data_IF_056234970399
#
_entry.id   IF_056234970399
#
_cell.length_a   1.000
_cell.length_b   1.000
_cell.length_c   1.000
_cell.angle_alpha   90.00
_cell.angle_beta   90.00
_cell.angle_gamma   90.00
#
_symmetry.space_group_name_H-M   'P 1'
#
loop_
_entity.id
_entity.type
_entity.pdbx_description
1 polymer ?
#
# COMPACT_ATOMS: atom_id res chain seq x y z
N UNK A 1 -8.64 0.89 -21.17
CA UNK A 1 -8.61 2.19 -20.40
C UNK A 1 -7.96 1.44 -18.94
N UNK A 2 -6.71 1.76 -19.10
CA UNK A 2 -6.21 1.13 -17.66
C UNK A 2 -6.33 1.94 -16.57
N UNK A 3 -6.42 1.08 -14.67
CA UNK A 3 -7.07 2.33 -14.10
C UNK A 3 -6.07 2.91 -13.47
N UNK A 4 -6.15 4.26 -13.39
CA UNK A 4 -4.69 4.65 -12.82
C UNK A 4 -4.42 5.08 -11.37
N UNK A 5 -3.76 4.03 -10.64
CA UNK A 5 -3.54 4.32 -9.37
C UNK A 5 -3.19 5.77 -8.57
N UNK A 6 -2.69 6.86 -9.82
CA UNK A 6 -2.68 8.36 -9.32
C UNK A 6 -4.08 9.10 -8.91
N UNK A 7 -4.40 8.79 -9.79
CA UNK A 7 -6.15 9.39 -9.72
C UNK A 7 -6.80 9.33 -8.28
N UNK A 8 -6.70 7.82 -8.00
CA UNK A 8 -6.98 7.27 -7.14
C UNK A 8 -6.37 7.69 -6.07
N UNK A 9 -5.41 8.27 -5.86
CA UNK A 9 -4.73 9.06 -4.69
C UNK A 9 -4.98 10.07 -4.39
N UNK A 10 -5.41 10.96 -5.86
CA UNK A 10 -5.90 12.08 -5.94
C UNK A 10 -7.50 12.53 -5.09
N UNK A 11 -8.20 11.47 -5.92
CA UNK A 11 -9.17 11.35 -4.63
C UNK A 11 -9.23 10.96 -3.29
N UNK A 12 -8.09 10.48 -3.06
CA UNK A 12 -7.90 10.29 -1.48
C UNK A 12 -7.48 11.55 -0.84
N UNK A 13 -6.77 12.29 -1.70
CA UNK A 13 -6.06 13.54 -1.35
C UNK A 13 -7.44 14.31 -0.97
N UNK A 14 -8.77 14.47 -2.01
CA UNK A 14 -9.73 15.39 -1.72
C UNK A 14 -10.54 14.98 -0.47
N UNK A 15 -11.19 13.55 -0.43
CA UNK A 15 -11.76 12.59 0.41
C UNK A 15 -11.39 13.48 1.90
N UNK A 16 -9.88 13.51 1.67
CA UNK A 16 -8.92 13.88 3.13
C UNK A 16 -9.19 15.51 3.97
N UNK A 17 -9.81 16.40 2.84
CA UNK A 17 -9.83 17.70 3.16
C UNK A 17 -11.53 17.96 3.98
N UNK A 18 -12.51 16.95 4.11
CA UNK A 18 -13.08 16.44 4.61
C UNK A 18 -13.49 16.08 5.97
N UNK A 19 -13.83 16.43 7.15
CA UNK A 19 -13.63 16.14 8.25
C UNK A 19 -14.45 15.07 9.26
N UNK A 20 -15.37 14.22 8.10
CA UNK A 20 -16.45 13.15 8.24
C UNK A 20 -15.68 11.98 8.85
N UNK A 21 -15.50 11.02 8.87
CA UNK A 21 -15.29 9.95 9.97
C UNK A 21 -15.17 9.08 8.52
N UNK A 22 -16.26 9.28 7.70
CA UNK A 22 -16.41 8.58 6.62
C UNK A 22 -15.49 8.43 5.58
N UNK A 23 -15.18 9.85 4.97
CA UNK A 23 -14.67 10.43 4.08
C UNK A 23 -13.06 10.20 4.44
N UNK A 24 -12.92 10.48 5.93
CA UNK A 24 -11.98 9.94 6.49
C UNK A 24 -11.07 9.01 6.22
N UNK A 25 -11.74 7.61 6.81
CA UNK A 25 -11.69 6.53 6.84
C UNK A 25 -11.37 5.73 5.43
N UNK A 26 -12.10 6.50 4.38
CA UNK A 26 -12.57 6.16 2.97
C UNK A 26 -10.98 6.78 2.38
N UNK A 27 -10.55 7.80 2.77
CA UNK A 27 -9.35 8.42 2.15
C UNK A 27 -8.26 7.37 2.70
N UNK A 28 -8.53 7.13 4.13
CA UNK A 28 -7.09 6.47 4.35
C UNK A 28 -7.11 5.02 3.57
N UNK A 29 -8.23 4.28 3.44
CA UNK A 29 -8.04 2.88 2.16
C UNK A 29 -8.01 3.13 0.92
N UNK A 30 -8.01 4.11 0.54
CA UNK A 30 -7.57 4.44 -1.27
C UNK A 30 -6.19 5.11 -1.28
N UNK A 31 -5.75 5.19 -0.25
CA UNK A 31 -4.30 6.35 0.31
C UNK A 31 -3.62 4.72 0.06
N UNK A 32 -3.88 3.73 0.87
CA UNK A 32 -3.18 2.47 1.11
C UNK A 32 -3.21 1.67 -0.47
N UNK A 33 -4.01 1.62 -0.68
CA UNK A 33 -4.51 0.79 -2.07
C UNK A 33 -3.97 1.40 -3.09
N UNK A 34 -4.10 2.49 -3.35
CA UNK A 34 -3.16 2.82 -4.64
C UNK A 34 -1.49 3.03 -4.15
N UNK A 35 -0.94 3.75 -3.14
CA UNK A 35 0.44 3.48 -2.70
C UNK A 35 0.69 1.94 -2.72
N UNK A 36 0.05 0.73 -2.48
CA UNK A 36 0.45 -0.74 -2.81
C UNK A 36 0.31 -0.83 -4.18
N UNK A 37 -0.97 -0.54 -5.22
CA UNK A 37 -0.58 -1.09 -6.20
C UNK A 37 0.38 -0.42 -7.20
N UNK A 38 0.30 0.79 -7.16
CA UNK A 38 1.72 1.24 -7.40
C UNK A 38 3.31 0.67 -7.15
N UNK A 39 3.23 0.19 -5.89
CA UNK A 39 4.49 -0.45 -5.64
C UNK A 39 4.61 -1.31 -5.99
N UNK A 40 3.21 -2.37 -6.48
CA UNK A 40 3.41 -3.91 -6.72
C UNK A 40 3.54 -3.80 -8.55
N UNK A 41 2.99 -3.11 -8.89
CA UNK A 41 3.16 -2.83 -10.60
C UNK A 41 4.62 -2.49 -11.30
N UNK A 42 5.16 -1.99 -10.59
CA UNK A 42 6.78 -1.43 -10.56
C UNK A 42 7.53 -2.39 -10.43
N UNK A 43 7.27 -3.10 -9.46
CA UNK A 43 8.31 -4.61 -9.00
C UNK A 43 7.79 -5.35 -10.22
N UNK A 44 6.70 -5.93 -10.41
CA UNK A 44 5.86 -6.82 -11.68
C UNK A 44 6.93 -5.72 -12.89
N UNK A 45 6.66 -4.91 -13.45
CA UNK A 45 7.15 -4.36 -14.93
C UNK A 45 8.67 -3.94 -14.54
N UNK A 46 9.16 -3.66 -13.61
CA UNK A 46 10.92 -4.71 -13.32
C UNK A 46 11.18 -5.63 -13.12
N UNK A 47 10.27 -6.25 -13.31
CA UNK A 47 10.46 -7.91 -12.68
C UNK A 47 11.33 -8.06 -11.61
N UNK A 48 11.20 -7.47 -11.01
CA UNK A 48 11.56 -6.91 -9.35
C UNK A 48 11.16 -8.06 -8.30
N UNK A 49 11.65 -9.83 -8.40
CA UNK A 49 11.09 -10.50 -7.57
C UNK A 49 12.50 -10.82 -6.60
N UNK A 50 11.96 -11.58 -5.75
CA UNK A 50 13.21 -12.18 -4.61
C UNK A 50 13.56 -13.78 -5.30
N UNK A 51 12.49 -14.21 -5.68
CA UNK A 51 12.54 -15.62 -5.80
C UNK A 51 11.20 -15.77 -6.95
N UNK A 52 10.99 -17.11 -7.64
CA UNK A 52 9.80 -17.69 -7.87
C UNK A 52 8.79 -17.53 -7.17
N UNK A 53 8.90 -18.32 -6.06
CA UNK A 53 7.72 -18.05 -4.63
C UNK A 53 7.00 -16.76 -4.63
N UNK A 54 7.52 -16.17 -4.49
CA UNK A 54 7.62 -14.17 -4.35
C UNK A 54 7.37 -13.75 -5.65
N UNK A 55 7.41 -13.81 -7.25
CA UNK A 55 7.34 -13.69 -8.27
C UNK A 55 5.86 -14.09 -7.97
N UNK A 56 5.19 -15.70 -7.71
CA UNK A 56 4.13 -16.12 -8.06
C UNK A 56 3.02 -15.39 -6.84
N UNK A 57 3.12 -15.08 -5.85
CA UNK A 57 2.51 -14.19 -4.82
C UNK A 57 2.50 -12.60 -5.33
N UNK A 58 3.25 -12.39 -5.83
CA UNK A 58 3.06 -10.71 -5.97
C UNK A 58 2.08 -10.85 -7.15
N UNK A 59 2.18 -11.09 -7.71
CA UNK A 59 1.16 -11.36 -9.07
C UNK A 59 -0.61 -12.02 -8.93
N UNK A 60 -0.49 -12.88 -7.61
CA UNK A 60 -1.69 -12.87 -7.12
C UNK A 60 -2.69 -12.04 -6.58
N UNK A 61 -3.84 -11.98 -7.00
CA UNK A 61 -4.54 -11.04 -5.94
C UNK A 61 -5.07 -11.05 -4.76
N UNK A 62 -4.48 -12.31 -3.83
CA UNK A 62 -4.71 -12.35 -2.63
C UNK A 62 -4.24 -11.58 -1.36
N UNK A 63 -4.79 -11.54 -0.22
CA UNK A 63 -4.18 -10.92 0.73
C UNK A 63 -2.24 -11.28 1.26
N UNK A 64 -1.87 -12.08 0.74
CA UNK A 64 -0.81 -12.45 1.29
C UNK A 64 0.48 -11.93 0.15
N UNK A 65 -0.39 -10.75 -1.13
CA UNK A 65 0.74 -10.13 -2.11
C UNK A 65 0.92 -8.65 -1.51
N UNK A 66 0.03 -8.64 -0.30
CA UNK A 66 0.23 -7.43 0.53
C UNK A 66 1.61 -7.36 1.02
N UNK A 67 1.37 -8.67 1.90
CA UNK A 67 2.91 -8.74 2.75
C UNK A 67 4.40 -8.68 1.88
N UNK A 68 4.17 -9.68 0.65
CA UNK A 68 5.26 -9.80 -0.01
C UNK A 68 5.67 -8.54 -0.81
N UNK A 69 4.64 -7.75 -1.36
CA UNK A 69 5.74 -6.52 -2.01
C UNK A 69 6.10 -5.70 -1.21
N UNK A 70 5.36 -5.57 0.52
CA UNK A 70 6.58 -5.03 1.51
C UNK A 70 7.78 -5.67 1.44
N UNK A 71 7.64 -6.80 1.68
CA UNK A 71 9.17 -7.63 1.82
C UNK A 71 10.25 -7.55 0.87
N UNK A 72 9.30 -7.33 -0.56
CA UNK A 72 10.33 -7.16 -1.98
C UNK A 72 10.92 -5.88 -1.41
N UNK A 73 10.66 -4.73 -1.01
CA UNK A 73 11.03 -3.67 -0.76
C UNK A 73 11.77 -3.53 0.44
N UNK A 74 11.53 -4.23 1.59
CA UNK A 74 12.51 -4.57 2.56
C UNK A 74 13.79 -5.13 2.26
N UNK A 75 13.67 -6.53 1.61
CA UNK A 75 14.53 -7.16 1.30
C UNK A 75 15.81 -6.91 0.20
N UNK A 76 15.08 -6.55 -1.70
CA UNK A 76 16.07 -5.95 -2.62
C UNK A 76 16.79 -5.33 -2.09
N UNK A 77 16.80 -4.27 -0.97
CA UNK A 77 17.66 -3.02 -0.55
C UNK A 77 18.03 -3.38 0.86
N UNK A 78 18.01 -4.33 1.14
CA UNK A 78 18.76 -4.98 2.57
C UNK A 78 19.93 -5.74 1.90
N UNK A 79 19.98 -6.09 -0.04
CA UNK A 79 21.27 -7.10 -0.45
C UNK A 79 21.59 -6.30 -1.52
N UNK A 80 21.79 -5.55 -1.63
CA UNK A 80 22.41 -4.98 -3.14
C UNK A 80 22.17 -3.35 -3.39
N UNK A 81 23.53 -2.83 -4.13
CA UNK A 81 24.18 -1.50 -4.49
C UNK A 81 23.71 -0.05 -3.81
N UNK A 82 24.59 0.20 -3.01
CA UNK A 82 24.94 1.63 -2.53
C UNK A 82 24.28 2.98 -3.38
N UNK A 83 23.52 2.84 -4.28
CA UNK A 83 22.73 3.95 -5.09
C UNK A 83 20.71 4.35 -3.98
N UNK A 84 20.32 2.70 -4.62
CA UNK A 84 18.73 2.80 -4.47
C UNK A 84 18.00 2.33 -3.19
N UNK A 85 18.67 1.99 -1.78
CA UNK A 85 19.09 1.65 -0.54
C UNK A 85 17.69 2.71 0.47
N UNK A 86 18.05 3.82 0.11
CA UNK A 86 17.17 4.72 0.81
C UNK A 86 15.88 4.62 0.19
N UNK A 87 15.61 4.58 -1.16
CA UNK A 87 14.34 4.81 -1.74
C UNK A 87 13.33 3.72 -1.39
N UNK A 88 13.82 2.31 -1.15
CA UNK A 88 13.25 1.13 -0.94
C UNK A 88 12.87 0.94 0.38
N UNK A 89 13.71 1.22 1.23
CA UNK A 89 13.38 1.52 2.77
C UNK A 89 12.45 2.82 2.75
N UNK A 90 12.39 3.75 2.23
CA UNK A 90 11.34 4.34 2.20
C UNK A 90 9.61 4.28 2.08
N UNK A 91 9.47 3.51 0.99
CA UNK A 91 8.64 2.87 0.34
C UNK A 91 7.92 1.49 1.07
N UNK A 92 8.98 0.84 2.14
CA UNK A 92 8.68 -0.19 2.70
C UNK A 92 7.66 0.71 4.13
N UNK A 93 8.35 1.97 4.76
CA UNK A 93 8.05 2.34 5.85
C UNK A 93 6.52 2.91 5.31
N UNK A 94 6.40 3.55 4.64
CA UNK A 94 5.37 4.55 3.89
C UNK A 94 4.52 3.33 3.81
N UNK A 95 4.32 2.31 2.95
CA UNK A 95 3.49 1.25 2.90
C UNK A 95 3.27 0.28 4.38
N UNK A 96 4.12 0.40 5.07
CA UNK A 96 4.00 0.36 6.91
C UNK A 96 2.47 0.82 6.96
N UNK A 97 3.19 2.42 7.47
CA UNK A 97 2.48 3.11 7.92
C UNK A 97 0.85 3.50 7.69
N UNK A 98 0.97 3.39 5.97
CA UNK A 98 -0.30 3.42 5.42
C UNK A 98 -0.99 1.68 5.68
N UNK A 99 -0.50 0.55 5.98
CA UNK A 99 -1.63 -0.50 6.31
C UNK A 99 -1.82 -0.12 7.53
N UNK A 100 -1.21 0.00 8.56
CA UNK A 100 -1.23 0.48 10.10
C UNK A 100 -2.49 1.01 9.93
N UNK A 101 -2.10 2.78 9.15
CA UNK A 101 -3.33 3.78 9.71
C UNK A 101 -4.85 3.01 9.16
N UNK A 102 -4.46 2.32 7.66
CA UNK A 102 -5.87 1.21 7.46
C UNK A 102 -5.71 0.40 8.21
N UNK A 103 -5.63 -0.25 9.19
CA UNK A 103 -5.99 -0.70 9.75
C UNK A 103 -7.09 -0.61 11.22
N UNK A 104 -6.10 0.34 11.42
CA UNK A 104 -7.26 1.62 12.51
C UNK A 104 -8.38 2.03 11.65
N UNK A 105 -8.36 2.28 10.66
CA UNK A 105 -9.43 3.04 10.16
C UNK A 105 -10.76 2.07 9.64
N UNK A 106 -10.08 0.80 9.77
CA UNK A 106 -11.18 -0.05 9.58
C UNK A 106 -11.34 -1.40 10.30
N UNK A 107 -10.46 -1.07 11.67
CA UNK A 107 -11.18 -2.10 12.47
C UNK A 107 -11.15 -1.05 14.10
N UNK A 108 -10.56 -0.16 14.13
CA UNK A 108 -11.10 0.77 15.57
C UNK A 108 -12.00 0.81 15.69
N UNK A 109 -12.99 0.64 16.43
CA UNK A 109 -14.15 1.21 17.08
C UNK A 109 -14.80 2.58 17.71
N UNK A 110 -13.85 2.96 17.96
CA UNK A 110 -13.51 4.29 18.22
C UNK A 110 -15.00 5.47 17.23
N UNK A 111 -15.71 5.12 17.03
CA UNK A 111 -16.92 5.58 16.72
C UNK A 111 -17.91 4.73 17.44
N UNK A 112 -18.42 4.16 18.54
CA UNK A 112 -19.15 3.98 19.29
C UNK A 112 -20.59 4.49 18.56
N UNK A 113 -21.58 3.19 18.37
CA UNK A 113 -22.74 3.33 17.57
C UNK A 113 -23.44 3.26 16.61
N UNK A 114 -23.37 1.81 15.87
CA UNK A 114 -24.29 1.68 15.21
C UNK A 114 -24.90 0.11 16.14
N UNK A 115 -25.55 0.82 17.57
CA UNK A 115 -26.94 0.50 17.91
C UNK A 115 -27.73 0.93 17.59
N UNK A 116 -28.84 0.95 16.21
CA UNK A 116 -29.77 1.32 16.07
C UNK A 116 -30.59 0.05 15.52
#
# INVERSE_FOLDING_TARGET
MNFDWVDYYTLACELALDDSPAKKRTSINRSYYSAYCIARDFLIEKKAYLDKENKTKINSKKSEAHYEVRRVYKELYSKHKRGNKKIGRNIFKKLNRLRDKRNDADYELKFSNLDS
#
